data_IF_517296353399
#
_entry.id   IF_517296353399
#
_cell.length_a   1.000
_cell.length_b   1.000
_cell.length_c   1.000
_cell.angle_alpha   90.00
_cell.angle_beta   90.00
_cell.angle_gamma   90.00
#
_symmetry.space_group_name_H-M   'P 1'
#
loop_
_entity.id
_entity.type
_entity.pdbx_description
1 polymer ?
#
# COMPACT_ATOMS: atom_id res chain seq x y z
N UNK A 1 -9.80 -2.23 5.92
CA UNK A 1 -8.49 -2.11 5.35
C UNK A 1 -7.95 -2.20 4.27
N UNK A 2 -7.84 -1.41 3.20
CA UNK A 2 -6.99 -1.56 2.18
C UNK A 2 -5.37 -1.93 2.48
N UNK A 3 -5.43 -3.10 1.94
CA UNK A 3 -3.60 -3.60 1.62
C UNK A 3 -3.12 -3.49 0.45
N UNK A 4 -1.76 -3.07 0.14
CA UNK A 4 -1.70 -2.54 -1.35
C UNK A 4 -0.21 -3.26 -1.24
N UNK A 5 0.46 -4.21 -2.08
CA UNK A 5 1.29 -4.66 -2.31
C UNK A 5 1.64 -3.78 -3.06
N UNK A 6 3.54 -3.58 -3.00
CA UNK A 6 4.23 -3.05 -4.33
C UNK A 6 5.70 -3.92 -4.43
N UNK A 7 6.52 -3.75 -5.45
CA UNK A 7 7.54 -4.22 -5.24
C UNK A 7 8.74 -3.12 -6.03
N UNK A 8 10.22 -3.28 -5.24
CA UNK A 8 11.07 -2.64 -5.76
C UNK A 8 12.46 -3.58 -5.84
N UNK A 9 13.28 -2.78 -5.78
CA UNK A 9 14.56 -3.52 -6.06
C UNK A 9 15.15 -3.11 -4.83
N UNK A 10 14.89 -2.28 -4.08
CA UNK A 10 15.66 -1.81 -2.72
C UNK A 10 14.78 -1.20 -1.86
N UNK A 11 14.09 -2.20 -1.05
CA UNK A 11 13.27 -1.25 -0.12
C UNK A 11 13.54 -0.27 1.01
N UNK A 12 14.93 -0.78 1.52
CA UNK A 12 15.34 0.73 2.41
C UNK A 12 15.37 2.03 1.89
N UNK A 13 16.20 2.15 0.72
CA UNK A 13 16.34 2.97 0.02
C UNK A 13 14.76 3.64 -0.26
N UNK A 14 14.21 2.95 -0.72
CA UNK A 14 12.71 3.53 -1.42
C UNK A 14 11.90 3.93 -0.51
N UNK A 15 11.99 3.38 0.79
CA UNK A 15 10.94 3.43 1.90
C UNK A 15 10.75 4.72 2.87
N UNK A 16 12.31 6.17 2.75
CA UNK A 16 12.12 7.17 2.91
C UNK A 16 11.07 7.65 2.19
N UNK A 17 11.04 7.46 0.14
CA UNK A 17 10.37 8.11 -0.34
C UNK A 17 8.96 7.94 -0.32
N UNK A 18 8.49 6.65 0.04
CA UNK A 18 7.39 6.08 0.08
C UNK A 18 6.48 6.89 1.68
N UNK A 19 7.23 6.88 2.62
CA UNK A 19 6.51 7.52 3.89
C UNK A 19 6.66 9.10 3.97
N UNK A 20 7.51 9.43 2.59
CA UNK A 20 7.77 11.31 2.49
C UNK A 20 5.82 11.90 1.91
N UNK A 21 5.73 10.38 0.91
CA UNK A 21 4.68 10.40 -0.06
C UNK A 21 2.92 9.88 0.58
N UNK A 22 3.29 9.11 1.88
CA UNK A 22 2.28 8.82 2.61
C UNK A 22 1.97 10.00 3.13
N UNK A 23 3.40 10.55 4.05
CA UNK A 23 2.88 11.61 4.55
C UNK A 23 2.03 12.74 4.01
N UNK A 24 2.18 13.32 3.05
CA UNK A 24 1.76 14.23 1.95
C UNK A 24 0.11 13.90 2.32
N UNK A 25 0.15 12.94 2.02
CA UNK A 25 -1.10 12.25 1.43
C UNK A 25 -2.17 12.63 2.90
N UNK A 26 -1.47 12.27 4.12
CA UNK A 26 -2.01 12.54 5.27
C UNK A 26 -2.39 13.90 5.76
N UNK A 27 -0.99 14.35 5.43
CA UNK A 27 -1.49 15.66 5.74
C UNK A 27 -2.51 16.13 4.90
N UNK A 28 -2.89 16.15 3.81
CA UNK A 28 -3.52 16.77 2.84
C UNK A 28 -5.54 16.49 3.16
N UNK A 29 -5.53 15.30 3.93
CA UNK A 29 -6.85 15.48 4.92
C UNK A 29 -6.99 15.47 5.90
N UNK A 30 -5.42 15.81 6.35
CA UNK A 30 -6.06 16.24 8.00
C UNK A 30 -5.73 15.03 9.02
N UNK A 31 -4.97 13.51 8.83
CA UNK A 31 -5.03 12.61 9.31
C UNK A 31 -3.54 12.44 9.65
N UNK A 32 -3.40 11.76 11.00
CA UNK A 32 -2.45 10.73 11.01
C UNK A 32 -2.00 9.55 11.47
N UNK A 33 -1.48 8.69 11.15
CA UNK A 33 -1.31 7.08 11.68
C UNK A 33 -1.90 6.64 10.82
N UNK A 34 -2.36 6.85 9.61
CA UNK A 34 -3.40 6.29 9.22
C UNK A 34 -3.11 4.97 8.22
N UNK A 35 -1.74 4.90 7.72
CA UNK A 35 -1.13 4.40 6.92
C UNK A 35 0.17 3.42 8.00
N UNK A 36 0.66 2.29 7.61
CA UNK A 36 1.78 2.12 7.51
C UNK A 36 2.26 0.99 6.03
N UNK A 37 3.80 1.41 6.27
CA UNK A 37 4.30 0.72 5.25
C UNK A 37 5.51 -0.07 5.72
N UNK A 38 5.43 -1.49 5.53
CA UNK A 38 6.75 -2.60 5.98
C UNK A 38 6.61 -3.15 4.69
N UNK A 39 8.19 -3.85 4.70
CA UNK A 39 8.43 -5.12 4.25
C UNK A 39 7.81 -6.43 4.18
N UNK A 40 7.42 -6.78 3.39
CA UNK A 40 7.43 -7.80 3.24
C UNK A 40 8.61 -9.30 2.55
N UNK A 41 9.60 -8.50 2.40
CA UNK A 41 10.23 -9.55 2.22
C UNK A 41 11.48 -9.98 0.45
N UNK A 42 11.77 -10.75 0.39
CA UNK A 42 12.46 -10.65 -0.92
C UNK A 42 12.46 -11.89 -1.60
N UNK A 43 11.86 -11.68 -2.89
CA UNK A 43 11.78 -12.65 -4.02
C UNK A 43 12.27 -12.36 -5.32
N UNK A 44 12.68 -13.48 -6.01
CA UNK A 44 13.09 -13.25 -7.04
C UNK A 44 14.06 -11.72 -7.61
N UNK A 45 15.10 -11.78 -6.53
CA UNK A 45 15.55 -10.39 -6.94
C UNK A 45 14.70 -8.76 -6.52
N UNK A 46 13.60 -8.88 -5.98
CA UNK A 46 12.59 -7.71 -5.77
C UNK A 46 12.47 -8.11 -4.29
N UNK A 47 12.35 -6.52 -3.62
CA UNK A 47 11.64 -6.42 -2.93
C UNK A 47 10.53 -6.11 -2.68
N UNK A 48 9.68 -6.63 -2.29
CA UNK A 48 8.11 -6.39 -1.75
C UNK A 48 7.95 -5.48 -0.14
N UNK A 49 6.84 -5.21 -0.42
CA UNK A 49 6.14 -4.15 0.56
C UNK A 49 4.97 -4.17 0.09
N UNK A 50 3.96 -3.60 1.84
CA UNK A 50 2.99 -3.48 2.15
C UNK A 50 2.79 -2.34 2.12
N UNK A 51 1.55 -1.74 1.99
CA UNK A 51 0.65 -0.15 2.23
C UNK A 51 -0.38 -0.66 3.30
N UNK A 52 -0.64 -0.24 4.27
CA UNK A 52 -2.04 -0.61 5.07
C UNK A 52 -2.77 0.51 5.05
N UNK A 53 -3.95 0.82 4.59
CA UNK A 53 -4.91 1.98 5.00
C UNK A 53 -5.72 1.86 5.67
N UNK A 54 -6.21 2.04 6.41
CA UNK A 54 -7.23 2.34 7.45
C UNK A 54 -8.46 2.91 6.78
N UNK A 55 -9.84 2.31 6.95
CA UNK A 55 -10.90 2.38 6.28
C UNK A 55 -11.29 4.08 6.13
N UNK A 56 -10.84 4.48 7.40
CA UNK A 56 -11.34 6.16 7.93
C UNK A 56 -10.52 6.72 6.80
N UNK A 57 -9.57 6.32 6.68
CA UNK A 57 -8.42 7.01 6.39
C UNK A 57 -9.09 7.26 4.29
N UNK A 58 -9.53 6.23 4.05
CA UNK A 58 -9.82 6.16 2.73
C UNK A 58 -10.86 7.05 2.57
N UNK A 59 -12.07 6.94 3.30
CA UNK A 59 -13.49 7.71 3.23
C UNK A 59 -12.74 9.61 3.42
N UNK A 60 -11.51 9.57 4.06
CA UNK A 60 -11.44 10.85 4.39
C UNK A 60 -10.68 11.48 2.64
N UNK A 61 -10.32 10.45 2.40
CA UNK A 61 -9.44 10.60 0.83
C UNK A 61 -10.44 10.53 -0.34
N UNK A 62 -11.89 10.14 0.11
CA UNK A 62 -12.69 10.11 -1.08
C UNK A 62 -13.41 11.87 -0.73
N UNK A 63 -13.52 12.62 -0.18
CA UNK A 63 -14.03 13.80 1.02
C UNK A 63 -13.07 14.73 -0.45
N UNK A 64 -11.59 14.21 0.06
CA UNK A 64 -10.60 15.28 -0.51
C UNK A 64 -10.46 14.97 -1.94
N UNK A 65 -10.46 13.98 -2.39
CA UNK A 65 -9.83 13.75 -4.15
C UNK A 65 -11.18 12.88 -4.69
N UNK A 66 -12.68 13.03 -4.67
CA UNK A 66 -13.35 12.34 -5.21
C UNK A 66 -13.23 11.92 -6.76
N UNK A 67 -11.94 12.35 -7.01
CA UNK A 67 -11.83 11.76 -8.62
C UNK A 67 -11.15 10.03 -8.03
N UNK A 68 -11.15 9.75 -7.03
CA UNK A 68 -11.00 7.99 -7.27
C UNK A 68 -11.91 7.50 -7.41
N UNK A 69 -13.31 7.60 -7.11
CA UNK A 69 -14.06 6.78 -7.81
C UNK A 69 -14.67 6.92 -8.96
N UNK A 70 -13.80 7.79 -9.85
CA UNK A 70 -13.47 8.13 -11.28
C UNK A 70 -13.14 6.81 -12.16
N UNK A 71 -11.83 6.06 -11.19
CA UNK A 71 -11.04 5.54 -11.85
C UNK A 71 -11.76 4.45 -12.32
N UNK A 72 -10.42 3.57 -13.66
CA UNK A 72 -11.48 2.31 -13.52
C UNK A 72 -11.05 1.15 -12.81
N UNK A 73 -11.90 -0.01 -12.47
CA UNK A 73 -12.10 -0.80 -11.63
C UNK A 73 -13.73 -1.12 -11.25
N UNK A 74 -13.66 -2.59 -10.81
CA UNK A 74 -14.83 -3.32 -11.03
C UNK A 74 -15.42 -2.29 -9.18
N UNK A 75 -14.18 -2.33 -8.03
CA UNK A 75 -14.94 -1.56 -6.97
C UNK A 75 -14.00 -0.36 -6.37
N UNK A 76 -14.07 -0.26 -5.26
CA UNK A 76 -13.44 1.15 -4.52
C UNK A 76 -12.36 0.34 -4.45
N UNK A 77 -11.76 -0.61 -4.20
CA UNK A 77 -10.58 -0.81 -3.49
C UNK A 77 -9.47 -0.85 -4.92
N UNK A 78 -10.04 -1.33 -5.92
CA UNK A 78 -9.19 -1.92 -7.51
C UNK A 78 -9.02 -0.06 -8.03
N UNK A 79 -10.30 0.93 -7.64
CA UNK A 79 -10.10 2.05 -7.93
C UNK A 79 -9.07 3.08 -6.97
N UNK A 80 -9.26 2.81 -5.70
CA UNK A 80 -8.59 3.85 -5.10
C UNK A 80 -6.47 3.17 -5.39
N UNK A 81 -6.18 1.59 -5.92
CA UNK A 81 -5.34 1.44 -5.98
C UNK A 81 -4.39 2.00 -7.47
N UNK A 82 -5.56 2.23 -7.90
CA UNK A 82 -5.12 2.77 -9.55
C UNK A 82 -4.74 4.49 -9.25
N UNK A 83 -5.57 5.41 -8.79
CA UNK A 83 -5.77 6.61 -8.30
C UNK A 83 -4.30 6.16 -7.31
N UNK A 84 -3.86 5.70 -6.57
CA UNK A 84 -2.76 5.77 -5.98
C UNK A 84 -1.59 5.41 -6.93
N UNK A 85 -1.30 4.79 -7.86
CA UNK A 85 -0.56 4.66 -8.77
C UNK A 85 -0.07 5.62 -9.27
N UNK A 86 -0.96 6.73 -10.08
CA UNK A 86 -1.44 7.73 -10.53
C UNK A 86 -0.77 8.89 -9.81
N UNK A 87 -0.96 8.63 -8.33
CA UNK A 87 -0.67 9.67 -7.50
C UNK A 87 1.28 9.64 -7.13
N UNK A 88 1.58 8.39 -7.02
CA UNK A 88 3.17 8.23 -7.02
C UNK A 88 3.62 8.38 -8.17
N UNK A 89 2.99 8.02 -9.43
CA UNK A 89 3.65 8.19 -10.12
C UNK A 89 4.34 10.26 -10.63
N UNK A 90 3.31 10.95 -9.98
CA UNK A 90 3.67 12.63 -10.32
C UNK A 90 4.29 12.40 -9.20
N UNK A 91 4.68 11.79 -8.16
CA UNK A 91 5.98 12.22 -7.24
C UNK A 91 7.08 11.34 -7.69
N UNK A 92 7.18 10.97 -9.07
CA UNK A 92 8.30 10.34 -9.55
C UNK A 92 8.60 8.78 -8.80
N UNK A 93 7.30 8.32 -8.00
CA UNK A 93 7.13 7.00 -7.40
C UNK A 93 6.80 5.85 -8.12
N UNK A 94 7.65 5.03 -8.93
CA UNK A 94 7.01 4.06 -10.07
C UNK A 94 7.20 2.67 -9.36
N UNK A 95 6.36 2.03 -9.27
CA UNK A 95 5.65 0.49 -8.27
C UNK A 95 5.17 0.22 -9.14
N UNK A 96 5.10 -1.53 -9.36
CA UNK A 96 4.23 -1.91 -9.76
C UNK A 96 3.27 -2.40 -8.39
N UNK A 97 1.85 -1.57 -8.39
CA UNK A 97 1.33 -1.98 -7.01
C UNK A 97 -0.21 -2.83 -7.75
N UNK A 98 -0.52 -3.49 -6.29
CA UNK A 98 -1.50 -4.54 -6.70
C UNK A 98 -2.57 -4.63 -5.54
N UNK A 99 -3.93 -5.00 -5.35
CA UNK A 99 -4.47 -5.18 -4.00
C UNK A 99 -3.66 -6.45 -3.59
N UNK A 100 -3.76 -6.46 -2.48
CA UNK A 100 -3.79 -7.75 -1.90
C UNK A 100 -4.55 -7.88 -0.77
N UNK A 101 -5.52 -9.14 -1.81
CA UNK A 101 -6.10 -9.38 -1.12
C UNK A 101 -6.11 -10.32 0.44
N UNK A 102 -6.39 -9.85 1.26
CA UNK A 102 -5.85 -10.40 2.46
C UNK A 102 -6.76 -10.59 3.42
N UNK A 103 -7.63 -11.95 4.26
CA UNK A 103 -8.74 -11.99 5.11
C UNK A 103 -7.87 -10.82 6.06
N UNK A 104 -9.31 -10.13 6.51
CA UNK A 104 -9.40 -9.41 8.01
C UNK A 104 -8.59 -9.88 9.16
N UNK A 105 -8.66 -10.80 9.76
CA UNK A 105 -7.47 -11.23 10.71
C UNK A 105 -5.97 -11.28 10.49
N UNK A 106 -6.49 -11.89 8.71
CA UNK A 106 -4.57 -11.54 8.56
C UNK A 106 -3.95 -10.22 8.34
N UNK A 107 -4.83 -9.50 7.91
CA UNK A 107 -4.59 -8.44 7.82
C UNK A 107 -4.09 -7.44 8.94
N UNK A 108 -5.17 -7.48 10.10
CA UNK A 108 -4.71 -7.58 11.70
C UNK A 108 -3.43 -8.32 12.39
N UNK A 109 -2.74 -8.98 11.85
CA UNK A 109 -1.72 -9.93 12.06
C UNK A 109 -0.59 -8.95 11.30
N UNK A 110 -0.69 -8.54 10.28
CA UNK A 110 0.37 -8.12 9.37
C UNK A 110 0.94 -6.75 9.98
N UNK A 111 -0.56 -5.85 10.99
CA UNK A 111 -0.39 -4.92 11.34
C UNK A 111 0.44 -4.81 12.49
N UNK A 112 0.50 -5.82 13.22
CA UNK A 112 0.46 -6.02 14.80
C UNK A 112 1.85 -6.83 15.23
N UNK A 113 1.62 -7.95 14.35
CA UNK A 113 3.06 -8.95 14.56
C UNK A 113 3.78 -9.17 12.93
N UNK A 114 4.83 -7.93 12.49
CA UNK A 114 5.43 -8.67 10.87
C UNK A 114 5.95 -10.10 10.61
N UNK A 115 5.72 -10.79 11.93
CA UNK A 115 6.93 -12.43 11.90
C UNK A 115 5.23 -13.06 10.99
N UNK A 116 4.23 -12.20 10.81
CA UNK A 116 3.32 -13.14 9.93
C UNK A 116 2.92 -12.40 8.08
N UNK A 117 4.27 -12.05 7.89
CA UNK A 117 4.73 -11.76 6.97
C UNK A 117 5.40 -13.08 6.09
N UNK A 118 5.81 -13.72 7.04
CA UNK A 118 6.35 -15.38 6.48
C UNK A 118 5.24 -16.24 5.90
N UNK A 119 4.09 -15.78 5.94
CA UNK A 119 3.13 -16.53 5.45
C UNK A 119 3.25 -15.91 3.39
N UNK A 120 4.33 -14.47 3.38
CA UNK A 120 4.40 -14.25 2.67
C UNK A 120 5.35 -14.54 1.64
N UNK A 121 6.39 -15.26 2.29
CA UNK A 121 7.51 -16.51 2.31
C UNK A 121 7.03 -16.95 1.01
N UNK A 122 5.33 -17.65 1.00
CA UNK A 122 4.96 -18.36 0.26
C UNK A 122 5.27 -17.51 -1.37
N UNK A 123 5.57 -16.13 -1.37
CA UNK A 123 5.87 -15.84 -2.44
C UNK A 123 7.39 -16.44 -2.85
N UNK A 124 8.21 -17.07 -1.82
CA UNK A 124 9.45 -17.55 -1.76
C UNK A 124 9.75 -19.65 -2.31
N UNK A 125 8.28 -19.81 -1.78
CA UNK A 125 7.70 -21.45 -2.10
C UNK A 125 7.40 -21.22 -3.73
N UNK A 126 6.93 -19.79 -4.50
CA UNK A 126 7.15 -19.43 -5.86
C UNK A 126 8.02 -19.52 -6.73
N UNK A 127 9.13 -19.86 -6.30
CA UNK A 127 10.50 -19.92 -6.36
C UNK A 127 10.71 -20.97 -6.82
#
# INVERSE_FOLDING_TARGET
MIVVQGSCIDFEKERPKIMEFIGTLEWSVHAKNHCECSSSGKALGWDFFYIYFEPDFIEKLLDVYPEIEKQEGNDLEQRFVLWLGKQMKKSKLQYYLKLRDVPHEQAKGFRLNPEDYRDDSELEKLR
#
